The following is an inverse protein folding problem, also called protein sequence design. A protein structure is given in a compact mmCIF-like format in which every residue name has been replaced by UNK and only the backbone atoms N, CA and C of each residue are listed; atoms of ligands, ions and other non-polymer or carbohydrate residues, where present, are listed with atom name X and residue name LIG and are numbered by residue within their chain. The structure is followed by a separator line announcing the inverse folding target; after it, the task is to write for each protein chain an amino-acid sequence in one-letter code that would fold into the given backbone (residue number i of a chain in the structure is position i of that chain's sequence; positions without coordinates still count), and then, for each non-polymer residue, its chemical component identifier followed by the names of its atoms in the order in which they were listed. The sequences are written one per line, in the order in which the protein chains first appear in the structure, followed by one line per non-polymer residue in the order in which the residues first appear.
data_IF_286801133633
#
_entry.id   IF_286801133633
#
_cell.length_a   1.000
_cell.length_b   1.000
_cell.length_c   1.000
_cell.angle_alpha   90.00
_cell.angle_beta   90.00
_cell.angle_gamma   90.00
#
_symmetry.space_group_name_H-M   'P 1'
#
loop_
_entity.id
_entity.type
_entity.pdbx_description
1 polymer ?
#
# COMPACT_ATOMS: atom_id res chain seq x y z
N UNK A 1 -11.32 -4.41 21.20
CA UNK A 1 -9.85 -4.62 20.53
C UNK A 1 -9.26 -4.65 19.34
N UNK A 2 -10.67 -4.95 18.82
CA UNK A 2 -11.30 -5.14 17.01
C UNK A 2 -11.20 -3.99 16.24
N UNK A 3 -11.52 -2.73 16.88
CA UNK A 3 -11.42 -1.35 16.50
C UNK A 3 -10.43 -0.74 16.12
N UNK A 4 -9.11 -1.25 17.53
CA UNK A 4 -8.24 -0.79 17.35
C UNK A 4 -7.43 -1.78 16.33
N UNK A 5 -7.32 -3.13 15.97
CA UNK A 5 -6.57 -3.50 14.99
C UNK A 5 -6.92 -2.63 13.82
N UNK A 6 -8.19 -2.22 13.44
CA UNK A 6 -8.52 -1.38 12.23
C UNK A 6 -7.87 -0.03 11.78
N UNK A 7 -7.86 0.62 13.26
CA UNK A 7 -7.26 2.12 13.23
C UNK A 7 -5.98 1.90 12.99
N UNK A 8 -4.99 0.87 13.60
CA UNK A 8 -3.56 1.23 13.45
C UNK A 8 -2.52 0.92 12.19
N UNK A 9 -3.52 0.90 11.11
CA UNK A 9 -2.74 0.88 9.81
C UNK A 9 -4.18 1.01 8.76
N UNK A 10 -3.79 2.15 8.51
CA UNK A 10 -4.50 3.28 7.34
C UNK A 10 -3.92 3.75 6.22
N UNK A 11 -4.08 3.66 5.10
CA UNK A 11 -3.83 3.92 3.45
C UNK A 11 -5.20 4.83 3.27
N UNK A 12 -4.58 5.98 2.35
CA UNK A 12 -5.57 6.89 1.59
C UNK A 12 -4.38 7.01 0.43
N UNK A 13 -4.46 6.55 -0.74
CA UNK A 13 -3.87 6.68 -2.20
C UNK A 13 -4.62 7.34 -3.28
N UNK A 14 -4.14 8.34 -3.79
CA UNK A 14 -5.24 8.99 -4.82
C UNK A 14 -4.19 9.19 -6.15
N UNK A 15 -4.24 8.49 -7.52
CA UNK A 15 -3.37 8.55 -8.64
C UNK A 15 -4.25 8.28 -9.84
N UNK A 16 -3.45 7.84 -10.89
CA UNK A 16 -3.91 7.44 -12.14
C UNK A 16 -4.02 6.13 -12.58
N UNK A 17 -4.58 5.48 -12.94
CA UNK A 17 -4.37 4.00 -12.82
C UNK A 17 -3.54 4.01 -14.32
N UNK A 18 -2.08 3.14 -14.00
CA UNK A 18 -1.15 2.64 -14.99
C UNK A 18 -0.61 1.84 -15.70
N UNK A 19 -1.28 0.69 -14.87
CA UNK A 19 -1.44 -1.01 -15.72
C UNK A 19 -2.92 -1.26 -15.31
N UNK A 20 -2.99 -2.29 -16.01
CA UNK A 20 -4.12 -3.52 -15.99
C UNK A 20 -4.58 -4.20 -14.65
N UNK A 21 -5.13 -4.89 -14.46
CA UNK A 21 -5.20 -5.85 -13.73
C UNK A 21 -4.23 -7.27 -13.82
N UNK A 22 -3.56 -7.89 -12.73
CA UNK A 22 -3.17 -8.48 -12.50
C UNK A 22 -3.56 -9.85 -11.67
N UNK A 23 -4.46 -10.66 -11.74
CA UNK A 23 -4.40 -11.90 -10.93
C UNK A 23 -3.15 -12.39 -10.25
N UNK A 24 -3.57 -12.51 -8.83
CA UNK A 24 -2.60 -12.56 -7.69
C UNK A 24 -2.78 -14.01 -7.16
N UNK A 25 -4.45 -14.21 -6.32
CA UNK A 25 -4.65 -15.41 -5.88
C UNK A 25 -6.14 -15.10 -5.66
N UNK A 26 -6.51 -16.40 -5.21
CA UNK A 26 -7.81 -16.84 -4.58
C UNK A 26 -8.31 -17.14 -3.01
N UNK A 27 -8.74 -16.49 -2.29
CA UNK A 27 -9.59 -17.05 -1.06
C UNK A 27 -10.65 -17.51 -0.96
N UNK A 28 -11.39 -18.78 -0.81
CA UNK A 28 -12.60 -18.40 -0.32
C UNK A 28 -13.59 -18.55 -1.56
N UNK A 29 -13.15 -18.16 -3.04
CA UNK A 29 -13.83 -17.97 -4.07
C UNK A 29 -14.12 -16.89 -4.14
N UNK A 30 -12.84 -15.47 -3.65
CA UNK A 30 -12.92 -14.41 -3.95
C UNK A 30 -11.12 -14.28 -4.47
N UNK A 31 -11.39 -13.43 -5.86
CA UNK A 31 -10.56 -13.42 -6.43
C UNK A 31 -9.42 -11.72 -6.42
N UNK A 32 -8.29 -12.28 -5.91
CA UNK A 32 -7.21 -10.74 -5.33
C UNK A 32 -6.27 -10.66 -6.89
N UNK A 33 -6.43 -9.14 -7.47
CA UNK A 33 -5.88 -8.68 -8.20
C UNK A 33 -4.94 -7.58 -7.97
N UNK A 34 -3.50 -7.26 -8.28
CA UNK A 34 -2.58 -6.54 -8.41
C UNK A 34 -2.93 -5.63 -9.69
N UNK A 35 -3.02 -3.93 -9.25
CA UNK A 35 -2.86 -2.61 -10.05
C UNK A 35 -1.89 -2.15 -9.55
N UNK A 36 -1.38 -1.28 -10.64
CA UNK A 36 -0.41 -0.18 -10.37
C UNK A 36 -1.36 1.13 -10.21
N UNK A 37 -0.90 1.99 -9.21
CA UNK A 37 -1.47 3.34 -8.86
C UNK A 37 -0.09 4.46 -9.20
N UNK A 38 -0.09 5.32 -9.68
CA UNK A 38 0.95 6.51 -10.25
C UNK A 38 0.31 7.80 -9.32
N UNK A 39 0.69 7.80 -8.12
CA UNK A 39 0.24 8.46 -7.27
C UNK A 39 2.00 10.12 -7.03
N UNK A 40 1.35 10.94 -7.14
CA UNK A 40 2.18 12.29 -7.32
C UNK A 40 2.12 12.57 -5.67
N UNK A 41 3.58 13.19 -5.85
CA UNK A 41 4.74 13.39 -4.48
C UNK A 41 3.92 15.39 -4.57
N UNK A 42 4.48 16.11 -3.31
CA UNK A 42 4.21 17.50 -3.47
C UNK A 42 5.47 17.93 -4.09
N UNK A 43 6.29 16.90 -4.25
CA UNK A 43 7.58 17.43 -5.09
C UNK A 43 7.10 17.18 -6.39
N UNK A 44 6.27 17.11 -7.44
CA UNK A 44 6.27 16.80 -8.66
C UNK A 44 6.77 15.56 -9.19
N UNK A 45 7.24 14.73 -7.79
CA UNK A 45 7.76 13.20 -8.52
C UNK A 45 6.24 12.43 -8.15
N UNK A 46 6.49 11.31 -9.10
CA UNK A 46 5.74 10.15 -9.22
C UNK A 46 5.67 9.17 -8.58
N UNK A 47 5.49 8.41 -7.42
CA UNK A 47 5.46 6.59 -6.74
C UNK A 47 4.54 6.20 -7.42
N UNK A 48 4.85 4.70 -8.06
CA UNK A 48 4.36 3.49 -8.30
C UNK A 48 3.90 2.94 -7.29
N UNK A 49 2.23 2.85 -6.85
CA UNK A 49 1.78 2.11 -5.55
C UNK A 49 1.12 1.05 -6.17
N UNK A 50 1.73 -0.46 -5.44
CA UNK A 50 0.69 -1.22 -6.33
C UNK A 50 -0.26 -1.66 -4.78
N UNK A 51 -1.28 -1.62 -5.73
CA UNK A 51 -2.52 -2.08 -4.67
C UNK A 51 -2.77 -3.94 -5.00
N UNK A 52 -3.27 -4.05 -3.79
CA UNK A 52 -3.99 -5.42 -3.90
C UNK A 52 -5.21 -5.16 -4.19
N UNK A 53 -6.23 -5.84 -4.80
CA UNK A 53 -7.61 -5.41 -4.79
C UNK A 53 -8.28 -6.44 -4.91
N UNK A 54 -9.64 -6.72 -4.53
CA UNK A 54 -10.46 -7.64 -4.69
C UNK A 54 -11.83 -7.60 -6.07
N UNK A 55 -11.79 -8.07 -6.56
CA UNK A 55 -12.65 -8.40 -7.58
C UNK A 55 -14.25 -8.08 -7.18
N UNK A 56 -14.68 -7.93 -5.86
CA UNK A 56 -15.89 -7.48 -5.57
C UNK A 56 -16.45 -6.11 -5.11
N UNK A 57 -14.74 -5.46 -5.36
CA UNK A 57 -14.59 -4.19 -4.91
C UNK A 57 -14.95 -3.57 -6.63
N UNK A 58 -14.49 -3.89 -7.41
CA UNK A 58 -14.11 -3.25 -8.87
C UNK A 58 -14.41 -4.43 -9.90
N UNK A 59 -14.83 -4.14 -10.97
CA UNK A 59 -14.69 -4.92 -12.50
C UNK A 59 -13.56 -4.99 -12.93
N UNK A 60 -12.71 -6.00 -12.42
CA UNK A 60 -11.84 -6.70 -13.01
C UNK A 60 -11.36 -6.71 -14.40
N UNK A 61 -12.55 -6.94 -15.03
CA UNK A 61 -12.14 -7.18 -16.95
C UNK A 61 -12.12 -5.64 -17.60
N UNK A 62 -11.93 -4.55 -16.72
CA UNK A 62 -12.14 -3.32 -17.44
C UNK A 62 -11.15 -2.86 -17.35
N UNK A 63 -9.92 -1.84 -18.37
CA UNK A 63 -9.44 -1.00 -18.19
C UNK A 63 -9.58 0.18 -18.13
N UNK A 64 -9.05 0.48 -16.68
CA UNK A 64 -8.75 1.89 -15.65
C UNK A 64 -7.26 2.61 -16.44
N UNK A 65 -6.70 2.29 -16.93
CA UNK A 65 -5.55 2.73 -17.45
C UNK A 65 -6.32 4.09 -17.82
N UNK A 66 -5.32 5.26 -17.41
CA UNK A 66 -5.79 6.64 -17.31
C UNK A 66 -7.18 7.08 -16.49
N UNK A 67 -7.68 6.44 -15.98
CA UNK A 67 -8.69 7.04 -14.71
C UNK A 67 -7.99 6.95 -13.74
N UNK A 68 -8.47 8.10 -12.51
CA UNK A 68 -8.15 8.33 -11.26
C UNK A 68 -8.64 7.57 -10.37
N UNK A 69 -7.90 6.67 -9.45
CA UNK A 69 -8.56 6.09 -8.44
C UNK A 69 -7.81 6.43 -7.13
N UNK A 70 -9.07 6.86 -6.38
CA UNK A 70 -8.96 6.43 -5.01
C UNK A 70 -9.29 5.05 -4.17
N UNK A 71 -8.09 4.76 -3.52
CA UNK A 71 -7.96 3.49 -2.43
C UNK A 71 -7.74 4.19 -0.93
N UNK A 72 -8.58 3.16 -0.19
CA UNK A 72 -8.71 3.22 1.03
C UNK A 72 -8.27 2.17 1.71
N UNK A 73 -7.53 1.61 2.52
CA UNK A 73 -7.00 0.52 2.99
C UNK A 73 -6.54 0.43 4.31
N UNK A 74 -5.13 -1.23 3.60
CA UNK A 74 -4.01 -0.95 4.66
C UNK A 74 -2.68 -1.26 4.26
N UNK A 75 -2.11 -0.72 4.39
CA UNK A 75 -0.20 -1.23 3.88
C UNK A 75 -0.32 -2.76 4.40
N UNK A 76 0.24 -3.52 3.27
CA UNK A 76 0.21 -4.81 3.78
C UNK A 76 1.77 -5.70 3.45
N UNK A 77 2.93 -6.45 4.22
CA UNK A 77 3.71 -7.23 4.20
C UNK A 77 3.31 -8.47 3.82
N UNK A 78 4.26 -8.78 2.98
CA UNK A 78 4.55 -10.62 3.20
C UNK A 78 5.76 -11.05 2.04
N UNK A 79 6.14 -12.06 2.75
CA UNK A 79 7.65 -12.78 2.09
C UNK A 79 6.83 -13.63 1.03
N UNK A 80 7.43 -13.35 0.01
CA UNK A 80 7.53 -13.69 -1.50
C UNK A 80 8.80 -14.95 -1.68
N UNK A 81 8.43 -15.76 -1.48
CA UNK A 81 9.25 -17.02 -1.44
C UNK A 81 9.47 -17.02 -2.92
N UNK A 82 10.66 -16.89 -3.74
CA UNK A 82 11.33 -17.29 -5.33
C UNK A 82 12.35 -17.88 -5.10
N UNK A 83 12.51 -19.01 -5.76
CA UNK A 83 13.41 -20.30 -5.73
C UNK A 83 14.66 -20.25 -4.83
N UNK A 84 15.47 -18.66 -5.09
CA UNK A 84 16.82 -18.53 -4.25
C UNK A 84 16.68 -17.55 -3.06
N UNK A 85 15.39 -16.77 -3.21
CA UNK A 85 15.41 -15.21 -2.15
C UNK A 85 14.00 -15.18 -1.98
N UNK A 86 14.04 -14.74 -0.83
CA UNK A 86 12.93 -14.05 -0.15
C UNK A 86 12.66 -12.67 -0.32
N UNK A 87 11.45 -11.98 -1.18
CA UNK A 87 11.37 -10.85 -1.34
C UNK A 87 10.04 -10.08 -0.77
N UNK A 88 10.65 -9.38 -0.06
CA UNK A 88 9.69 -8.48 0.42
C UNK A 88 8.83 -7.94 -0.09
N UNK A 89 7.34 -8.26 -0.15
CA UNK A 89 6.41 -7.45 -0.92
C UNK A 89 5.65 -6.34 0.51
N UNK A 90 5.80 -5.30 -0.51
CA UNK A 90 4.30 -4.47 0.20
C UNK A 90 3.46 -3.78 -0.75
N UNK A 91 2.23 -4.10 -0.51
CA UNK A 91 1.10 -3.23 -1.38
C UNK A 91 -0.21 -3.21 -0.35
N UNK A 92 -1.01 -1.96 -0.85
CA UNK A 92 -2.15 -1.36 -0.23
C UNK A 92 -2.99 -2.25 -0.58
N UNK A 93 -3.39 -2.95 0.43
CA UNK A 93 -4.99 -3.75 0.41
C UNK A 93 -6.00 -3.20 0.65
N UNK A 94 -6.57 -3.46 -0.37
CA UNK A 94 -7.69 -2.59 -0.90
C UNK A 94 -9.10 -2.55 0.08
N UNK A 95 -9.55 -1.69 0.45
CA UNK A 95 -10.71 -2.02 1.74
C UNK A 95 -12.22 -1.14 0.62
N UNK A 96 -11.96 -0.02 0.48
CA UNK A 96 -12.94 0.71 -0.23
C UNK A 96 -11.83 1.15 -1.33
N UNK A 97 -12.81 1.70 -2.23
CA UNK A 97 -12.47 2.25 -3.87
C UNK A 97 -13.52 2.99 -4.88
N UNK A 98 -13.01 4.02 -5.16
CA UNK A 98 -13.73 5.18 -6.24
C UNK A 98 -12.78 5.75 -7.38
N UNK A 99 -13.78 5.74 -8.34
CA UNK A 99 -13.06 6.01 -9.99
C UNK A 99 -13.33 7.33 -10.10
N UNK A 100 -12.74 8.22 -10.65
CA UNK A 100 -13.24 9.27 -11.62
C UNK A 100 -12.41 9.26 -12.75
N UNK A 101 -13.27 9.57 -13.85
CA UNK A 101 -12.90 9.45 -15.23
C UNK A 101 -11.85 11.19 -15.51
N UNK A 102 -11.45 11.76 -14.71
CA UNK A 102 -10.93 12.70 -14.42
C UNK A 102 -10.00 13.31 -13.14
N UNK A 103 -8.98 14.15 -13.28
CA UNK A 103 -8.47 13.93 -12.35
C UNK A 103 -9.28 15.00 -11.07
N UNK A 104 -9.57 14.79 -9.96
CA UNK A 104 -10.46 15.10 -8.65
C UNK A 104 -8.98 15.70 -7.56
N UNK A 105 -9.58 16.76 -6.80
CA UNK A 105 -8.44 16.80 -5.79
C UNK A 105 -8.88 15.78 -4.78
N UNK A 106 -7.90 15.15 -4.05
CA UNK A 106 -8.21 14.55 -3.09
C UNK A 106 -7.66 15.13 -1.72
N UNK A 107 -7.85 15.19 -0.85
CA UNK A 107 -7.48 15.70 1.00
C UNK A 107 -6.58 15.22 1.17
N UNK A 108 -5.81 13.91 0.93
CA UNK A 108 -5.32 13.32 1.23
C UNK A 108 -4.30 12.32 0.10
N UNK A 109 -4.05 12.27 -0.81
CA UNK A 109 -3.83 11.89 -2.06
C UNK A 109 -2.36 10.81 -1.79
N UNK A 110 -1.87 11.10 -0.81
CA UNK A 110 -0.83 10.08 -0.43
C UNK A 110 -0.75 10.03 1.15
N UNK A 111 -1.20 9.53 1.96
CA UNK A 111 -1.40 9.71 3.35
C UNK A 111 -1.44 8.10 3.59
N UNK A 112 -0.53 8.20 4.71
CA UNK A 112 -0.15 6.88 6.01
C UNK A 112 -0.31 6.93 7.03
N UNK A 113 -1.32 5.86 7.92
CA UNK A 113 -1.17 6.50 9.57
C UNK A 113 -0.78 4.65 10.16
N UNK A 114 0.19 4.40 10.85
CA UNK A 114 1.26 3.44 11.09
C UNK A 114 1.17 3.81 12.67
N UNK A 115 0.63 2.07 13.56
CA UNK A 115 0.81 2.31 15.21
C UNK A 115 1.02 0.63 15.04
N UNK A 116 2.25 0.86 15.38
CA UNK A 116 3.17 -0.31 15.66
C UNK A 116 4.24 -0.35 16.82
N UNK A 117 5.13 -1.82 16.71
CA UNK A 117 6.12 -1.89 17.55
C UNK A 117 7.50 -1.86 16.83
N UNK A 118 8.60 -1.16 17.65
CA UNK A 118 10.42 -1.57 16.64
C UNK A 118 10.67 -2.47 16.85
N UNK A 119 10.61 -3.16 15.56
CA UNK A 119 11.75 -4.10 15.65
C UNK A 119 12.94 -4.47 15.64
N UNK A 120 13.86 -3.39 16.12
CA UNK A 120 14.91 -3.09 16.36
C UNK A 120 15.70 -1.60 16.51
N UNK A 121 16.35 -0.90 17.18
CA UNK A 121 16.89 -0.14 17.43
C UNK A 121 16.41 0.73 15.97
N UNK A 122 16.30 1.75 15.80
CA UNK A 122 16.78 3.40 14.89
C UNK A 122 17.64 2.95 14.26
N UNK A 123 18.32 2.90 12.88
CA UNK A 123 19.75 3.14 12.20
C UNK A 123 20.09 4.73 12.38
N UNK A 124 20.29 5.46 12.67
CA UNK A 124 20.43 6.93 12.15
C UNK A 124 21.42 7.15 11.52
N UNK A 125 21.25 8.24 10.07
CA UNK A 125 22.25 8.61 9.37
C UNK A 125 22.01 9.67 8.90
N UNK A 126 23.59 10.31 8.25
CA UNK A 126 23.01 11.47 7.53
C UNK A 126 23.20 11.50 5.77
N UNK A 127 22.45 12.21 5.10
CA UNK A 127 22.13 12.40 3.59
C UNK A 127 23.72 12.93 3.34
N UNK A 128 24.06 12.64 2.04
CA UNK A 128 24.93 13.50 1.48
C UNK A 128 24.74 15.28 1.92
N UNK A 129 23.65 15.78 1.82
CA UNK A 129 23.42 16.78 2.18
C UNK A 129 23.31 17.63 3.56
N UNK A 130 23.64 16.83 4.37
CA UNK A 130 23.46 16.68 5.74
C UNK A 130 22.28 16.61 6.79
N UNK A 131 21.36 16.06 5.93
CA UNK A 131 20.22 15.88 6.85
C UNK A 131 20.04 14.73 7.59
N UNK A 132 19.68 14.73 8.49
CA UNK A 132 19.72 13.24 9.57
C UNK A 132 18.22 12.69 9.86
N UNK A 133 18.75 11.70 9.12
CA UNK A 133 17.05 10.66 8.93
C UNK A 133 17.66 9.54 9.89
N UNK A 134 16.31 8.40 10.17
CA UNK A 134 16.37 7.52 10.61
C UNK A 134 15.64 6.13 10.01
N UNK A 135 16.53 4.97 10.03
CA UNK A 135 15.94 3.88 9.02
C UNK A 135 15.01 2.92 10.10
N UNK A 136 13.64 2.19 10.15
CA UNK A 136 12.96 1.78 11.18
C UNK A 136 12.14 0.81 10.39
N UNK A 137 12.09 -0.26 10.95
CA UNK A 137 11.35 -1.34 11.32
C UNK A 137 10.09 -1.33 11.89
N UNK A 138 8.50 -1.26 11.31
CA UNK A 138 7.79 -1.40 12.40
C UNK A 138 7.12 -2.65 12.13
N UNK A 139 6.61 -3.73 13.19
CA UNK A 139 5.68 -4.40 13.33
C UNK A 139 4.34 -4.14 13.93
N UNK A 140 3.66 -3.79 12.57
CA UNK A 140 2.30 -3.20 12.37
C UNK A 140 1.30 -4.41 12.86
N UNK A 141 0.52 -4.60 13.94
CA UNK A 141 -0.33 -6.23 14.36
C UNK A 141 -0.92 -5.98 13.30
N UNK A 142 -1.95 -6.97 12.98
CA UNK A 142 -3.16 -7.49 12.15
C UNK A 142 -4.02 -8.45 12.85
N UNK A 143 -5.12 -8.77 12.63
CA UNK A 143 -6.28 -10.30 12.97
C UNK A 143 -5.32 -11.56 12.90
N UNK A 144 -5.14 -12.72 13.30
CA UNK A 144 -4.74 -14.04 13.74
C UNK A 144 -3.58 -14.10 13.68
N UNK A 145 -2.86 -13.58 14.78
CA UNK A 145 -1.86 -13.35 14.95
C UNK A 145 -0.52 -13.07 14.40
N UNK A 146 -0.65 -12.43 12.92
CA UNK A 146 -0.17 -11.77 12.61
C UNK A 146 0.35 -10.73 12.22
N UNK A 147 1.34 -9.95 11.70
CA UNK A 147 2.04 -8.50 11.59
C UNK A 147 2.48 -8.12 10.89
N UNK A 148 2.23 -7.58 9.88
CA UNK A 148 2.96 -6.15 8.87
C UNK A 148 4.19 -5.66 9.12
N UNK A 149 5.43 -6.01 8.24
CA UNK A 149 6.67 -5.70 8.96
C UNK A 149 7.21 -4.13 7.55
N UNK A 150 7.06 -3.56 7.96
CA UNK A 150 7.39 -2.18 7.26
C UNK A 150 8.32 -1.23 7.47
N UNK A 151 9.23 -1.25 6.74
CA UNK A 151 10.01 -0.40 6.63
C UNK A 151 9.83 1.51 6.39
N UNK A 152 10.67 1.76 7.36
CA UNK A 152 10.60 3.15 7.14
C UNK A 152 11.78 3.81 7.21
N UNK A 153 11.85 5.28 6.82
CA UNK A 153 12.81 6.16 6.87
C UNK A 153 11.72 7.62 7.42
#
# INVERSE_FOLDING_TARGET
MTDKILGNNQVNVYGEVVSTFSYSHEVYGEGFYMLQLSVKRLSKVYDIIPLMISERLIDVTKDYRGCYLEASGQFRSYNRHEENRNRLVLSVFVRDVHIDDVEQGSEKPNYIFLDGYLCKPPVYRKTPLGREIADLLLAVNRPYGKSDYIPCI
#
